data_IF_680034126917
#
_entry.id   IF_680034126917
#
_cell.length_a   1.000
_cell.length_b   1.000
_cell.length_c   1.000
_cell.angle_alpha   90.00
_cell.angle_beta   90.00
_cell.angle_gamma   90.00
#
_symmetry.space_group_name_H-M   'P 1'
#
loop_
_entity.id
_entity.type
_entity.pdbx_description
1 polymer ?
#
# COMPACT_ATOMS: atom_id res chain seq x y z
N UNK A 1 -2.23 25.91 121.90
CA UNK A 1 -1.25 26.80 122.23
C UNK A 1 -1.90 27.83 123.10
N UNK A 2 -2.01 28.16 124.31
CA UNK A 2 -2.51 29.30 124.69
C UNK A 2 -2.11 30.86 124.30
N UNK A 3 -2.78 31.86 124.50
CA UNK A 3 -2.83 33.07 123.93
C UNK A 3 -1.22 33.70 124.29
N UNK A 4 -1.18 33.43 125.88
CA UNK A 4 0.06 33.62 126.48
C UNK A 4 1.41 33.52 125.91
N UNK A 5 1.51 32.17 125.29
CA UNK A 5 2.63 31.07 124.91
C UNK A 5 2.86 32.10 123.36
N UNK A 6 1.85 32.17 122.54
CA UNK A 6 2.14 32.96 121.19
C UNK A 6 2.57 33.99 121.29
N UNK A 7 2.07 35.16 122.03
CA UNK A 7 2.48 36.75 122.29
C UNK A 7 3.61 36.26 122.92
N UNK A 8 4.09 35.97 124.29
CA UNK A 8 5.66 35.31 124.45
C UNK A 8 7.04 35.22 123.50
N UNK A 9 6.35 34.28 122.66
CA UNK A 9 7.03 33.72 121.19
C UNK A 9 6.85 34.72 120.42
N UNK A 10 6.04 35.68 120.10
CA UNK A 10 6.31 36.99 119.33
C UNK A 10 7.11 38.03 119.23
N UNK A 11 6.94 37.97 121.11
CA UNK A 11 7.41 39.30 121.72
C UNK A 11 8.89 39.08 121.97
N UNK A 12 9.35 37.72 122.20
CA UNK A 12 10.85 37.48 121.66
C UNK A 12 11.46 37.16 120.43
N UNK A 13 10.35 36.97 119.63
CA UNK A 13 10.71 36.90 117.97
C UNK A 13 11.15 38.23 117.04
N UNK A 14 10.74 38.93 117.62
CA UNK A 14 11.02 40.84 117.43
C UNK A 14 11.99 41.20 118.16
N UNK A 15 12.63 40.39 119.38
CA UNK A 15 14.43 40.89 119.84
C UNK A 15 13.97 41.84 121.05
N UNK A 16 12.56 42.17 121.45
CA UNK A 16 12.50 42.43 123.19
C UNK A 16 13.40 41.85 123.72
N UNK A 17 13.96 42.70 124.43
CA UNK A 17 15.06 42.65 126.24
C UNK A 17 14.18 42.65 126.85
N UNK A 18 12.86 42.53 126.66
CA UNK A 18 12.10 42.24 128.51
C UNK A 18 11.08 41.34 128.03
N UNK A 19 11.34 40.30 129.29
CA UNK A 19 10.86 39.26 129.15
C UNK A 19 9.34 39.42 129.50
N UNK A 20 7.95 38.92 128.53
CA UNK A 20 6.64 38.74 128.73
C UNK A 20 6.21 38.11 129.68
N UNK A 21 5.85 38.18 130.46
CA UNK A 21 5.11 37.62 131.73
C UNK A 21 3.81 37.08 131.84
N UNK A 22 2.83 36.28 132.52
CA UNK A 22 1.48 35.80 132.77
C UNK A 22 1.04 37.62 133.49
N UNK A 23 1.87 37.99 134.21
CA UNK A 23 1.35 39.48 134.70
C UNK A 23 1.06 40.31 133.41
N UNK A 24 1.98 40.41 132.49
CA UNK A 24 1.27 42.02 131.31
C UNK A 24 0.12 41.27 130.79
N UNK A 25 -0.19 40.08 130.87
CA UNK A 25 -1.36 39.68 130.20
C UNK A 25 -2.76 39.77 131.14
N UNK A 26 -2.74 39.70 132.34
CA UNK A 26 -3.66 39.37 133.57
C UNK A 26 -3.86 41.09 133.91
N UNK A 27 -2.85 41.53 134.46
CA UNK A 27 -2.59 42.92 134.87
C UNK A 27 -1.90 44.07 134.91
N UNK A 28 -2.11 44.43 133.47
CA UNK A 28 -1.12 44.93 132.41
C UNK A 28 -0.48 45.78 133.84
N UNK A 29 0.93 45.95 133.53
CA UNK A 29 1.42 47.84 134.21
C UNK A 29 1.59 48.75 132.72
N UNK A 30 0.77 50.25 133.03
CA UNK A 30 1.16 51.36 132.25
C UNK A 30 2.53 50.98 130.83
N UNK A 31 3.62 51.37 132.36
CA UNK A 31 5.25 51.21 132.00
C UNK A 31 5.57 50.08 131.28
N UNK A 32 5.58 48.82 131.50
CA UNK A 32 5.64 47.67 130.72
C UNK A 32 4.74 47.62 129.49
N UNK A 33 3.45 47.64 129.61
CA UNK A 33 2.44 47.63 128.27
C UNK A 33 3.02 48.56 127.35
N UNK A 34 3.55 49.95 127.38
CA UNK A 34 3.82 51.04 126.81
C UNK A 34 5.52 50.27 125.91
N UNK A 35 6.29 49.84 126.78
CA UNK A 35 7.48 49.31 126.41
C UNK A 35 7.31 47.87 125.18
N UNK A 36 7.02 47.36 125.46
CA UNK A 36 5.86 46.00 124.91
C UNK A 36 5.55 46.21 123.11
N UNK A 37 4.34 47.36 123.81
CA UNK A 37 3.97 47.62 122.26
C UNK A 37 4.86 48.91 121.96
N UNK A 38 5.77 49.26 122.11
CA UNK A 38 6.73 50.13 120.88
C UNK A 38 7.52 49.34 120.95
N UNK A 39 7.97 48.33 121.60
CA UNK A 39 8.94 47.34 120.58
C UNK A 39 8.00 46.44 119.33
N UNK A 40 7.00 46.14 119.59
CA UNK A 40 5.90 45.86 118.46
C UNK A 40 5.87 46.94 117.53
N UNK A 41 5.95 48.25 117.66
CA UNK A 41 5.24 49.57 116.87
C UNK A 41 6.73 49.62 116.26
N UNK A 42 7.93 49.35 116.55
CA UNK A 42 9.34 49.91 116.25
C UNK A 42 9.58 48.40 115.02
N UNK A 43 8.92 47.43 115.27
CA UNK A 43 8.78 46.05 114.62
C UNK A 43 8.39 46.20 112.90
N UNK A 44 6.82 46.40 113.49
CA UNK A 44 6.02 46.67 112.68
C UNK A 44 6.47 47.98 111.68
N UNK A 45 6.98 49.13 111.92
CA UNK A 45 7.50 50.11 111.15
C UNK A 45 8.53 49.71 109.83
N UNK A 46 9.63 49.02 110.76
CA UNK A 46 10.61 48.03 109.99
C UNK A 46 10.09 47.17 108.95
N UNK A 47 9.38 46.53 109.56
CA UNK A 47 8.87 45.52 108.39
C UNK A 47 7.96 46.10 107.18
N UNK A 48 7.31 47.27 107.66
CA UNK A 48 6.72 47.48 106.33
C UNK A 48 7.68 48.31 105.50
N UNK A 49 9.00 48.56 105.72
CA UNK A 49 9.88 49.93 104.98
C UNK A 49 10.49 48.28 104.35
N UNK A 50 10.49 47.69 105.00
CA UNK A 50 11.25 46.17 104.04
C UNK A 50 9.99 45.88 103.38
N UNK A 51 8.87 45.66 103.40
CA UNK A 51 7.64 45.41 102.84
C UNK A 51 7.93 45.90 100.97
N UNK A 52 7.97 47.57 101.40
CA UNK A 52 7.94 48.96 100.63
C UNK A 52 9.32 48.25 98.95
N UNK A 53 10.86 48.03 100.06
CA UNK A 53 11.43 47.67 99.28
C UNK A 53 11.38 46.70 98.68
N UNK A 54 10.85 45.60 99.14
CA UNK A 54 10.19 44.45 98.82
C UNK A 54 9.39 44.29 97.29
N UNK A 55 8.76 44.74 97.24
CA UNK A 55 7.34 45.69 96.53
C UNK A 55 8.00 45.54 95.04
N UNK A 56 8.97 46.12 94.06
CA UNK A 56 9.14 46.19 92.91
C UNK A 56 9.31 44.36 92.73
N UNK A 57 10.12 43.81 93.74
CA UNK A 57 10.76 42.55 93.49
C UNK A 57 9.05 41.39 92.89
N UNK A 58 8.33 41.70 93.57
CA UNK A 58 7.22 41.25 93.82
C UNK A 58 6.22 40.89 92.52
N UNK A 59 6.09 42.61 92.64
CA UNK A 59 5.81 43.06 91.17
C UNK A 59 6.21 42.63 89.84
N UNK A 60 7.56 41.96 89.83
CA UNK A 60 8.28 41.71 88.88
C UNK A 60 8.23 39.91 88.85
N UNK A 61 8.07 39.55 89.58
CA UNK A 61 7.71 38.36 89.89
C UNK A 61 6.54 38.01 89.08
N UNK A 62 5.04 38.78 89.86
CA UNK A 62 4.16 38.54 88.85
C UNK A 62 4.11 38.54 87.74
N UNK A 63 4.50 39.45 86.94
CA UNK A 63 4.65 39.87 85.81
C UNK A 63 5.78 38.74 85.07
N UNK A 64 6.53 38.41 85.51
CA UNK A 64 7.18 36.74 84.59
C UNK A 64 6.53 35.85 84.97
N UNK A 65 5.56 35.68 86.38
CA UNK A 65 4.95 34.74 86.18
C UNK A 65 3.50 34.22 85.30
N UNK A 66 2.70 35.21 85.19
CA UNK A 66 2.00 36.11 83.58
C UNK A 66 2.62 35.49 82.57
N UNK A 67 4.03 36.26 82.05
CA UNK A 67 4.48 35.61 80.99
C UNK A 67 5.27 34.31 80.71
N UNK A 68 5.53 33.43 81.85
CA UNK A 68 5.93 32.27 81.84
C UNK A 68 4.34 31.37 81.86
N UNK A 69 3.26 31.68 81.97
CA UNK A 69 1.88 30.98 81.89
C UNK A 69 1.33 31.37 80.26
N UNK A 70 1.81 32.87 79.89
CA UNK A 70 1.44 32.81 78.10
C UNK A 70 2.47 32.12 77.29
N UNK A 71 3.76 31.66 77.90
CA UNK A 71 4.57 30.82 77.12
C UNK A 71 4.21 29.84 77.14
N UNK A 72 3.71 29.02 78.08
CA UNK A 72 3.78 27.76 78.33
C UNK A 72 2.25 27.54 77.53
N UNK A 73 1.11 28.09 77.60
CA UNK A 73 -0.06 28.53 76.85
C UNK A 73 0.59 28.44 75.16
N UNK A 74 1.51 29.13 74.56
CA UNK A 74 1.89 29.33 73.24
C UNK A 74 2.76 27.98 73.01
N UNK A 75 3.30 27.54 73.87
CA UNK A 75 3.61 26.06 73.44
C UNK A 75 2.98 24.93 73.27
N UNK A 76 1.86 24.82 74.31
CA UNK A 76 1.01 24.12 74.17
C UNK A 76 0.00 23.88 73.03
N UNK A 77 0.00 25.40 72.36
CA UNK A 77 -0.79 25.59 70.93
C UNK A 77 0.25 25.41 69.86
N UNK A 78 1.28 25.03 69.42
CA UNK A 78 1.91 24.95 68.95
C UNK A 78 2.11 23.29 69.18
N UNK A 79 2.35 22.61 70.10
CA UNK A 79 2.46 21.39 70.32
C UNK A 79 0.87 20.37 69.58
N UNK A 80 0.01 20.71 69.63
CA UNK A 80 -1.73 20.57 69.33
C UNK A 80 -1.37 20.74 67.76
N UNK A 81 -1.01 21.94 67.05
CA UNK A 81 -0.77 22.08 65.78
C UNK A 81 0.15 20.91 65.09
N UNK A 82 1.49 20.94 65.58
CA UNK A 82 2.43 19.79 65.05
C UNK A 82 1.72 18.36 65.18
N UNK A 83 0.85 18.00 66.42
CA UNK A 83 -0.26 16.89 66.54
C UNK A 83 -0.74 16.55 65.32
N UNK A 84 -1.91 17.69 65.28
CA UNK A 84 -2.63 17.52 63.91
C UNK A 84 -2.26 17.96 62.91
N UNK A 85 -0.99 18.30 62.25
CA UNK A 85 -0.27 18.33 60.96
C UNK A 85 0.32 16.63 61.03
N UNK A 86 0.76 16.08 61.55
CA UNK A 86 1.47 14.92 61.86
C UNK A 86 0.14 13.65 62.02
N UNK A 87 -0.73 13.97 62.14
CA UNK A 87 -2.12 13.27 61.96
C UNK A 87 -2.44 13.11 60.62
N UNK A 88 -2.32 14.15 60.04
CA UNK A 88 -2.88 14.82 58.64
C UNK A 88 -1.65 13.60 57.64
N UNK A 89 -0.32 13.92 57.97
CA UNK A 89 0.53 13.20 57.10
C UNK A 89 0.72 11.91 57.34
N UNK A 90 0.06 11.26 58.25
CA UNK A 90 0.18 10.25 58.74
C UNK A 90 -1.50 9.24 57.86
N UNK A 91 -2.65 10.30 57.86
CA UNK A 91 -3.42 9.73 56.94
C UNK A 91 -3.19 9.84 55.58
N UNK A 92 -2.12 10.95 55.08
CA UNK A 92 -1.98 11.42 53.24
C UNK A 92 -1.06 10.32 53.32
N UNK A 93 -0.15 9.38 54.13
CA UNK A 93 0.95 8.33 54.06
C UNK A 93 0.16 7.51 53.44
N UNK A 94 -0.95 6.83 54.41
CA UNK A 94 -2.03 5.41 54.06
C UNK A 94 -2.49 5.61 52.58
N UNK A 95 -2.89 6.53 52.19
CA UNK A 95 -3.66 6.60 51.00
C UNK A 95 -2.63 6.86 49.95
N UNK A 96 -1.36 7.00 50.09
CA UNK A 96 -0.22 6.67 48.67
C UNK A 96 0.21 5.79 48.80
N UNK A 97 -0.16 4.53 50.22
CA UNK A 97 0.42 3.26 50.02
C UNK A 97 -0.85 2.42 49.08
N UNK A 98 -2.41 2.99 49.67
CA UNK A 98 -3.13 2.09 49.17
C UNK A 98 -3.23 2.56 47.47
N UNK A 99 -2.98 3.46 46.97
CA UNK A 99 -2.43 4.35 45.30
C UNK A 99 -1.46 3.16 44.63
N UNK A 100 -0.55 3.16 45.26
CA UNK A 100 0.99 2.58 45.24
C UNK A 100 0.32 1.15 45.01
N UNK A 101 -0.28 0.38 46.22
CA UNK A 101 -0.92 -0.78 45.79
C UNK A 101 -1.38 -1.13 44.26
N UNK A 102 -2.36 -0.41 44.29
CA UNK A 102 -3.52 -0.59 43.07
C UNK A 102 -2.65 -0.36 41.90
N UNK A 103 -1.46 0.55 42.16
CA UNK A 103 -0.73 0.78 40.27
C UNK A 103 -0.27 -0.11 40.19
N UNK A 104 0.35 -0.60 41.22
CA UNK A 104 1.69 -1.98 41.28
C UNK A 104 0.34 -3.30 40.14
N UNK A 105 -0.95 -3.54 40.94
CA UNK A 105 -1.83 -4.26 40.66
C UNK A 105 -2.69 -4.11 39.20
N UNK A 106 -2.46 -2.86 38.67
CA UNK A 106 -3.03 -2.73 37.52
C UNK A 106 -1.55 -2.62 36.68
N UNK A 107 -0.59 -2.44 36.64
CA UNK A 107 0.62 -2.95 35.87
C UNK A 107 1.02 -4.32 35.52
N UNK A 108 0.44 -5.31 36.59
CA UNK A 108 0.72 -6.43 36.74
C UNK A 108 -0.45 -6.72 35.69
N UNK A 109 -2.24 -6.54 35.85
CA UNK A 109 -2.90 -6.58 34.97
C UNK A 109 -2.62 -5.95 33.30
N UNK A 110 -2.13 -5.19 33.02
CA UNK A 110 -1.25 -5.02 31.70
C UNK A 110 -0.49 -5.69 31.43
N UNK A 111 0.28 -5.89 32.03
CA UNK A 111 1.68 -6.94 31.55
C UNK A 111 1.10 -8.21 31.52
N UNK A 112 0.26 -8.79 32.15
CA UNK A 112 -0.96 -10.16 31.71
C UNK A 112 -1.64 -10.16 30.63
N UNK A 113 -2.35 -8.73 30.46
CA UNK A 113 -3.17 -8.80 28.58
C UNK A 113 -2.31 -8.58 28.09
N UNK A 114 -0.95 -8.13 28.30
CA UNK A 114 0.05 -8.12 26.87
C UNK A 114 0.55 -9.64 26.68
N UNK A 115 0.40 -10.31 27.16
CA UNK A 115 0.97 -11.49 27.46
C UNK A 115 -0.07 -12.14 26.73
N UNK A 116 -1.66 -11.86 27.03
CA UNK A 116 -2.29 -12.83 26.41
C UNK A 116 -2.36 -12.30 25.08
N UNK A 117 -2.26 -11.00 24.39
CA UNK A 117 -2.22 -10.47 23.67
C UNK A 117 -1.23 -10.92 22.06
N UNK A 118 0.16 -10.96 23.17
CA UNK A 118 1.09 -11.68 22.33
C UNK A 118 0.85 -13.29 21.87
N UNK A 119 0.26 -13.81 22.95
CA UNK A 119 -0.43 -15.32 22.25
C UNK A 119 -1.52 -15.22 21.60
N UNK A 120 -2.50 -14.37 21.46
CA UNK A 120 -3.09 -14.47 20.59
C UNK A 120 -2.77 -13.79 18.93
N UNK A 121 -2.14 -13.15 19.01
CA UNK A 121 -1.29 -12.94 17.76
C UNK A 121 -0.37 -13.67 17.03
N UNK A 122 0.07 -14.83 17.76
CA UNK A 122 1.01 -15.78 17.90
C UNK A 122 -0.41 -16.82 16.86
N UNK A 123 -1.21 -17.18 17.57
CA UNK A 123 -1.99 -18.37 17.30
C UNK A 123 -2.64 -17.95 15.83
N UNK A 124 -2.97 -16.52 15.68
CA UNK A 124 -3.41 -16.38 14.58
C UNK A 124 -2.32 -16.28 13.42
N UNK A 125 -0.89 -16.08 13.41
CA UNK A 125 -0.07 -15.98 12.85
C UNK A 125 -0.16 -17.89 12.19
N UNK A 126 0.23 -18.59 12.79
CA UNK A 126 -0.30 -19.80 12.94
C UNK A 126 -1.61 -20.63 12.06
N UNK A 127 -2.25 -19.96 12.61
CA UNK A 127 -3.86 -20.24 11.48
C UNK A 127 -3.39 -19.37 10.13
N UNK A 128 -3.19 -18.66 9.41
CA UNK A 128 -2.73 -18.25 8.63
C UNK A 128 -1.92 -18.91 7.97
N UNK A 129 -0.90 -19.27 8.45
CA UNK A 129 0.01 -19.90 7.54
C UNK A 129 -0.52 -21.47 6.76
N UNK A 130 -1.21 -22.28 8.10
CA UNK A 130 -1.88 -23.31 8.32
C UNK A 130 -3.19 -23.31 7.09
N UNK A 131 -3.80 -22.12 6.86
CA UNK A 131 -4.74 -21.77 6.03
C UNK A 131 -3.58 -22.01 4.35
N UNK A 132 -2.50 -21.05 4.44
CA UNK A 132 -1.83 -21.15 3.03
C UNK A 132 -1.02 -22.30 2.78
N UNK A 133 -1.09 -23.28 3.68
CA UNK A 133 -0.56 -24.61 3.45
C UNK A 133 -1.49 -25.52 2.78
N UNK A 134 -3.07 -25.43 3.11
CA UNK A 134 -4.24 -25.82 3.04
C UNK A 134 -4.22 -25.40 1.56
N UNK A 135 -4.20 -24.00 0.51
CA UNK A 135 -4.85 -23.29 -0.32
C UNK A 135 -3.34 -24.48 -1.55
N UNK A 136 -2.24 -24.12 -1.05
CA UNK A 136 -0.93 -24.90 -1.76
C UNK A 136 -1.38 -26.60 -1.79
N UNK A 137 -1.82 -26.90 -1.06
CA UNK A 137 -2.33 -28.67 -1.30
C UNK A 137 -3.31 -29.01 -2.13
N UNK A 138 -4.43 -27.88 -1.79
CA UNK A 138 -5.70 -28.13 -2.53
C UNK A 138 -5.33 -27.71 -4.14
N UNK A 139 -4.36 -26.78 -4.48
CA UNK A 139 -4.05 -26.36 -5.81
C UNK A 139 -3.26 -27.27 -6.68
N UNK A 140 -2.45 -28.28 -5.45
CA UNK A 140 -1.48 -29.31 -5.96
C UNK A 140 -2.61 -30.62 -6.19
N UNK A 141 -3.60 -30.70 -5.72
CA UNK A 141 -4.72 -31.68 -5.42
C UNK A 141 -5.31 -31.35 -7.36
N UNK A 142 -6.01 -30.16 -7.25
CA UNK A 142 -6.49 -29.69 -8.22
C UNK A 142 -5.95 -29.94 -9.77
N UNK A 143 -4.76 -29.57 -9.78
CA UNK A 143 -3.57 -29.42 -10.90
C UNK A 143 -3.07 -31.29 -11.18
N UNK A 144 -2.92 -32.40 -9.84
CA UNK A 144 -3.09 -34.02 -10.11
C UNK A 144 -4.27 -34.22 -11.20
N UNK A 145 -5.47 -33.59 -10.49
CA UNK A 145 -6.73 -34.07 -11.25
C UNK A 145 -7.17 -33.43 -12.36
N UNK A 146 -6.28 -32.24 -12.56
CA UNK A 146 -6.53 -31.90 -14.26
C UNK A 146 -5.63 -32.89 -15.25
N UNK A 147 -4.24 -33.18 -14.45
CA UNK A 147 -3.36 -33.92 -15.48
C UNK A 147 -4.12 -35.45 -15.38
N UNK A 148 -4.59 -36.19 -14.55
CA UNK A 148 -5.56 -37.28 -14.53
C UNK A 148 -6.40 -36.96 -15.52
N UNK A 149 -7.26 -36.13 -16.00
CA UNK A 149 -8.33 -35.58 -16.97
C UNK A 149 -7.78 -35.80 -18.09
N UNK A 150 -6.49 -34.93 -18.26
CA UNK A 150 -6.10 -35.40 -19.55
C UNK A 150 -5.46 -36.06 -19.73
N UNK A 151 -5.08 -37.01 -18.67
CA UNK A 151 -4.47 -38.88 -19.24
C UNK A 151 -5.83 -39.38 -19.52
N UNK A 152 -7.34 -39.53 -18.75
CA UNK A 152 -8.21 -39.87 -18.97
C UNK A 152 -8.74 -39.46 -20.80
N UNK A 153 -8.58 -38.39 -21.00
CA UNK A 153 -9.03 -37.97 -22.93
C UNK A 153 -7.89 -38.65 -23.35
N UNK A 154 -6.29 -38.30 -23.36
CA UNK A 154 -5.69 -39.39 -23.96
C UNK A 154 -6.24 -40.65 -24.15
N UNK A 155 -5.96 -41.18 -23.29
CA UNK A 155 -7.21 -43.02 -23.27
C UNK A 155 -7.71 -43.14 -24.12
N UNK A 156 -8.96 -42.76 -23.88
CA UNK A 156 -9.72 -42.41 -24.73
C UNK A 156 -9.95 -42.07 -26.51
N UNK A 157 -9.02 -41.31 -26.95
CA UNK A 157 -8.21 -40.92 -27.99
C UNK A 157 -7.37 -42.29 -28.23
N UNK A 158 -6.59 -42.85 -27.86
CA UNK A 158 -5.79 -44.01 -28.12
C UNK A 158 -6.53 -44.82 -28.17
N UNK A 159 -8.09 -45.16 -27.64
CA UNK A 159 -8.88 -46.50 -27.46
C UNK A 159 -9.68 -46.24 -29.20
N UNK A 160 -9.98 -45.16 -29.77
CA UNK A 160 -10.54 -44.45 -31.00
C UNK A 160 -9.37 -44.86 -32.14
N UNK A 161 -7.98 -44.59 -31.87
CA UNK A 161 -7.03 -45.05 -33.19
C UNK A 161 -6.77 -46.34 -33.17
N UNK A 162 -6.87 -47.08 -31.97
CA UNK A 162 -6.72 -48.67 -31.68
C UNK A 162 -8.29 -48.95 -32.43
N UNK A 163 -9.31 -48.67 -32.97
CA UNK A 163 -10.52 -49.04 -33.25
C UNK A 163 -10.19 -48.83 -35.04
N UNK A 164 -10.09 -47.69 -35.00
CA UNK A 164 -9.49 -47.43 -36.33
C UNK A 164 -8.55 -48.23 -36.81
N UNK A 165 -7.51 -48.71 -36.24
CA UNK A 165 -6.50 -49.21 -36.81
C UNK A 165 -6.73 -50.88 -37.44
N UNK A 166 -8.04 -51.41 -36.29
CA UNK A 166 -8.37 -52.84 -36.26
C UNK A 166 -9.42 -53.04 -37.75
N UNK A 167 -10.21 -51.32 -37.64
CA UNK A 167 -11.14 -51.33 -39.07
C UNK A 167 -10.12 -51.42 -40.15
N UNK A 168 -8.64 -51.04 -40.76
CA UNK A 168 -7.90 -50.94 -41.58
C UNK A 168 -7.31 -52.15 -42.07
N UNK A 169 -6.75 -52.90 -40.78
CA UNK A 169 -6.57 -54.16 -40.75
C UNK A 169 -7.44 -55.13 -41.65
N UNK A 170 -8.94 -54.98 -41.46
CA UNK A 170 -9.74 -55.89 -42.17
C UNK A 170 -10.31 -55.14 -43.10
N UNK A 171 -10.24 -53.79 -43.79
CA UNK A 171 -10.15 -53.39 -44.82
C UNK A 171 -9.00 -54.00 -45.89
N UNK A 172 -7.64 -54.05 -45.51
CA UNK A 172 -6.44 -54.73 -46.07
C UNK A 172 -6.43 -56.31 -46.00
N UNK A 173 -7.27 -57.02 -45.40
CA UNK A 173 -7.56 -58.58 -45.44
C UNK A 173 -8.21 -58.81 -46.78
N UNK A 174 -9.60 -57.40 -46.46
CA UNK A 174 -10.72 -58.08 -47.84
C UNK A 174 -9.51 -57.57 -49.00
N UNK A 175 -9.08 -56.11 -49.26
CA UNK A 175 -8.38 -56.03 -50.47
C UNK A 175 -7.31 -56.76 -50.61
N UNK A 176 -6.54 -57.71 -49.91
CA UNK A 176 -5.75 -58.67 -50.56
C UNK A 176 -6.78 -60.19 -50.89
N UNK A 177 -7.82 -60.08 -50.55
CA UNK A 177 -8.56 -60.72 -51.17
C UNK A 177 -9.23 -60.65 -52.20
N UNK A 178 -9.14 -59.14 -52.72
CA UNK A 178 -9.22 -58.97 -53.84
C UNK A 178 -8.47 -58.64 -55.01
N UNK A 179 -7.34 -58.60 -54.48
CA UNK A 179 -5.92 -58.64 -55.13
C UNK A 179 -5.76 -59.81 -55.71
N UNK A 180 -6.24 -61.17 -54.91
CA UNK A 180 -5.82 -62.61 -55.54
C UNK A 180 -6.74 -63.39 -56.14
N UNK A 181 -8.06 -62.32 -56.25
CA UNK A 181 -9.29 -62.71 -57.61
C UNK A 181 -8.29 -61.89 -58.54
N UNK A 182 -8.00 -60.71 -58.44
CA UNK A 182 -7.77 -59.86 -59.75
C UNK A 182 -6.22 -60.91 -60.44
N UNK A 183 -5.47 -61.24 -59.48
CA UNK A 183 -4.30 -62.58 -60.33
C UNK A 183 -5.06 -63.55 -60.36
N UNK A 184 -5.66 -63.59 -60.21
CA UNK A 184 -6.56 -65.09 -60.84
C UNK A 184 -7.76 -64.67 -61.96
N UNK A 185 -8.42 -63.45 -62.46
CA UNK A 185 -8.53 -62.98 -63.93
C UNK A 185 -7.51 -62.54 -64.47
N UNK A 186 -6.04 -62.20 -64.01
CA UNK A 186 -5.23 -61.89 -65.12
C UNK A 186 -4.60 -62.64 -65.67
N UNK A 187 -4.34 -64.57 -65.01
CA UNK A 187 -4.20 -65.44 -65.33
C UNK A 187 -5.22 -65.87 -66.54
N UNK A 188 -6.60 -65.49 -66.86
CA UNK A 188 -7.31 -65.58 -67.51
C UNK A 188 -7.27 -65.04 -69.37
N UNK A 189 -6.34 -63.57 -68.84
CA UNK A 189 -6.34 -62.61 -70.27
C UNK A 189 -4.98 -63.57 -71.00
N UNK A 190 -3.81 -64.68 -70.50
CA UNK A 190 -3.19 -65.09 -71.41
C UNK A 190 -2.96 -65.76 -72.77
N UNK A 191 -4.46 -65.77 -73.26
CA UNK A 191 -4.68 -66.59 -74.36
C UNK A 191 -5.33 -66.31 -75.45
N UNK A 192 -5.07 -65.04 -75.42
CA UNK A 192 -5.83 -64.46 -76.73
C UNK A 192 -4.68 -63.57 -77.74
N UNK A 193 -3.75 -63.69 -78.04
CA UNK A 193 -2.62 -62.89 -78.42
C UNK A 193 -2.65 -62.95 -79.96
N UNK A 194 -3.09 -63.45 -80.93
CA UNK A 194 -3.12 -63.67 -82.37
C UNK A 194 -3.94 -62.61 -83.42
N UNK A 195 -3.86 -61.28 -82.67
CA UNK A 195 -4.46 -60.60 -83.64
C UNK A 195 -3.69 -58.86 -83.90
N UNK A 196 -2.15 -58.91 -83.88
CA UNK A 196 -1.14 -57.82 -83.97
C UNK A 196 -0.99 -57.32 -85.27
N UNK A 197 -1.29 -57.63 -86.29
CA UNK A 197 -1.70 -57.11 -87.62
C UNK A 197 -3.06 -56.66 -87.91
N UNK A 198 -3.72 -56.44 -87.48
CA UNK A 198 -5.02 -55.56 -87.63
C UNK A 198 -4.94 -54.13 -86.74
N UNK A 199 -4.13 -54.13 -85.37
CA UNK A 199 -4.07 -52.89 -84.97
C UNK A 199 -2.82 -51.95 -85.12
N UNK A 200 -2.27 -52.48 -86.31
CA UNK A 200 -1.50 -51.37 -86.89
C UNK A 200 -2.26 -50.46 -87.91
N UNK A 201 -3.10 -50.97 -88.65
CA UNK A 201 -3.82 -50.78 -90.06
C UNK A 201 -4.55 -49.69 -89.08
N UNK A 202 -5.63 -49.78 -87.68
CA UNK A 202 -5.94 -48.80 -87.37
C UNK A 202 -4.97 -47.93 -87.10
N UNK A 203 -3.62 -47.96 -86.68
CA UNK A 203 -2.59 -47.05 -85.54
C UNK A 203 -2.47 -46.06 -86.96
N UNK A 204 -2.20 -46.05 -87.72
CA UNK A 204 -1.91 -45.79 -89.52
C UNK A 204 -3.45 -44.77 -89.44
N UNK A 205 -4.67 -45.61 -89.21
CA UNK A 205 -5.46 -44.74 -89.91
C UNK A 205 -5.94 -43.69 -88.81
N UNK A 206 -5.89 -44.12 -87.83
CA UNK A 206 -5.70 -42.80 -86.79
C UNK A 206 -4.53 -41.65 -87.04
N UNK A 207 -3.17 -42.18 -86.94
CA UNK A 207 -2.70 -41.06 -87.55
C UNK A 207 -2.86 -40.41 -88.55
N UNK A 208 -3.17 -40.76 -89.60
CA UNK A 208 -3.67 -39.97 -91.19
C UNK A 208 -4.83 -39.39 -90.53
N UNK A 209 -5.74 -39.88 -89.66
CA UNK A 209 -6.92 -38.75 -88.94
C UNK A 209 -6.86 -38.03 -88.33
N UNK A 210 -5.86 -37.78 -87.67
CA UNK A 210 -4.73 -36.60 -86.92
C UNK A 210 -4.20 -35.60 -87.41
N UNK A 211 -3.64 -36.44 -89.10
CA UNK A 211 -2.93 -35.48 -89.60
C UNK A 211 -3.69 -34.63 -90.54
N UNK A 212 -5.06 -35.01 -91.10
CA UNK A 212 -5.56 -34.72 -91.68
C UNK A 212 -6.28 -33.42 -90.87
N UNK A 213 -6.79 -33.48 -89.78
CA UNK A 213 -7.30 -32.54 -88.77
C UNK A 213 -6.40 -31.58 -88.37
N UNK A 214 -5.30 -32.16 -88.34
CA UNK A 214 -4.34 -30.77 -88.33
C UNK A 214 -3.85 -29.59 -89.16
N UNK A 215 -3.74 -30.21 -90.54
CA UNK A 215 -3.77 -29.97 -91.88
C UNK A 215 -5.14 -28.87 -92.41
N UNK A 216 -6.28 -29.61 -91.69
CA UNK A 216 -7.57 -29.18 -92.16
C UNK A 216 -7.83 -27.56 -91.35
N UNK A 217 -7.20 -27.87 -89.76
CA UNK A 217 -6.64 -26.78 -88.93
C UNK A 217 -5.88 -25.30 -89.13
N UNK A 218 -4.84 -26.06 -89.80
CA UNK A 218 -3.63 -24.79 -90.17
C UNK A 218 -4.85 -24.16 -91.80
N UNK A 219 -5.11 -24.80 -92.30
CA UNK A 219 -5.62 -24.78 -93.65
C UNK A 219 -6.59 -23.51 -93.43
N UNK A 220 -7.69 -23.68 -92.26
CA UNK A 220 -8.39 -22.81 -91.97
C UNK A 220 -7.85 -21.27 -90.88
N UNK A 221 -6.97 -21.92 -90.43
CA UNK A 221 -6.10 -20.34 -89.67
C UNK A 221 -5.00 -19.99 -91.43
N UNK A 222 -5.00 -20.39 -92.44
CA UNK A 222 -4.10 -20.22 -93.19
C UNK A 222 -5.19 -19.28 -94.42
N UNK A 223 -6.54 -19.47 -94.52
CA UNK A 223 -7.80 -18.89 -95.09
C UNK A 223 -8.13 -17.95 -94.12
N UNK A 224 -7.87 -18.03 -92.94
CA UNK A 224 -8.13 -16.97 -92.10
C UNK A 224 -7.13 -15.69 -91.86
N UNK A 225 -6.26 -15.90 -92.21
CA UNK A 225 -4.81 -14.79 -92.50
C UNK A 225 -4.80 -14.64 -94.02
N UNK A 226 -5.48 -14.98 -94.77
CA UNK A 226 -5.85 -14.96 -96.23
C UNK A 226 -6.78 -13.87 -96.44
N UNK A 227 -7.91 -14.14 -95.54
CA UNK A 227 -8.88 -13.30 -95.35
C UNK A 227 -8.18 -11.38 -95.17
N UNK A 228 -7.49 -11.48 -93.60
CA UNK A 228 -6.87 -10.39 -93.47
C UNK A 228 -5.92 -10.06 -94.18
N UNK A 229 -5.27 -10.63 -95.59
CA UNK A 229 -4.24 -10.45 -95.83
C UNK A 229 -4.68 -9.96 -97.32
N UNK A 230 -6.16 -10.01 -97.65
CA UNK A 230 -6.34 -9.38 -98.10
C UNK A 230 -7.82 -8.04 -97.82
N UNK A 231 -8.02 -8.08 -96.47
CA UNK A 231 -8.50 -6.99 -96.08
C UNK A 231 -7.51 -5.69 -95.72
N UNK A 232 -6.27 -5.96 -95.55
CA UNK A 232 -4.88 -5.05 -95.60
C UNK A 232 -4.75 -5.32 -96.86
N UNK A 233 -4.60 -5.72 -97.88
CA UNK A 233 -4.78 -5.21 -99.57
C UNK A 233 -5.66 -4.41 -99.77
N UNK A 234 -6.47 -4.53 -99.87
CA UNK A 234 -8.53 -3.42 -99.61
C UNK A 234 -7.44 -1.67 -99.01
N UNK A 235 -6.98 -1.82 -97.80
CA UNK A 235 -6.50 -0.59 -97.14
C UNK A 235 -5.85 -0.58 -97.45
N UNK A 236 -4.45 -0.86 -98.19
CA UNK A 236 -3.31 -1.08 -98.86
C UNK A 236 -3.61 0.16 -100.36
N UNK A 237 -4.62 -0.45 -101.24
CA UNK A 237 -4.84 0.34 -102.00
C UNK A 237 -5.82 1.41 -101.58
N UNK A 238 -6.46 1.45 -100.75
CA UNK A 238 -7.83 2.46 -100.87
C UNK A 238 -6.38 3.84 -99.70
N UNK A 239 -5.59 3.22 -99.25
CA UNK A 239 -4.58 4.72 -98.89
C UNK A 239 -3.15 5.11 -99.76
N UNK A 240 -3.18 4.29 -100.82
CA UNK A 240 -2.42 4.64 -101.85
C UNK A 240 -3.37 5.20 -103.22
N UNK A 241 -4.50 5.04 -103.09
CA UNK A 241 -5.39 5.89 -103.68
C UNK A 241 -5.46 7.26 -103.28
N UNK A 242 -5.76 7.30 -101.48
CA UNK A 242 -6.05 8.81 -100.65
C UNK A 242 -4.47 9.26 -100.75
N UNK A 243 -3.38 8.40 -101.27
CA UNK A 243 -1.47 9.27 -101.15
C UNK A 243 -1.83 9.86 -102.91
N UNK A 244 -2.66 8.96 -103.53
CA UNK A 244 -2.27 9.44 -105.15
C UNK A 244 -2.99 10.94 -105.30
N UNK A 245 -4.46 10.95 -104.71
CA UNK A 245 -5.05 12.55 -104.38
C UNK A 245 -4.18 13.40 -103.67
N UNK A 246 -3.76 13.12 -102.73
CA UNK A 246 -2.80 13.99 -101.47
C UNK A 246 -1.14 14.76 -102.97
N UNK A 247 -1.03 13.74 -103.47
CA UNK A 247 0.13 13.50 -104.27
C UNK A 247 -0.41 15.21 -106.13
N UNK A 248 -1.73 14.46 -106.33
CA UNK A 248 -1.95 15.12 -107.01
C UNK A 248 -2.51 16.63 -106.48
N UNK A 249 -3.19 16.93 -105.47
CA UNK A 249 -3.16 18.11 -104.67
C UNK A 249 -2.00 19.31 -104.55
N UNK A 250 -1.14 18.39 -104.15
CA UNK A 250 0.42 18.93 -104.28
C UNK A 250 0.73 19.41 -105.13
N UNK A 251 0.87 18.72 -106.32
CA UNK A 251 1.10 18.62 -107.41
C UNK A 251 0.50 20.17 -108.07
N UNK A 252 -0.87 20.27 -108.47
CA UNK A 252 -1.59 21.26 -108.47
C UNK A 252 -1.19 22.54 -107.67
N UNK A 253 -0.77 22.32 -106.08
CA UNK A 253 0.09 23.40 -105.58
C UNK A 253 1.31 24.00 -106.09
N UNK A 254 1.95 22.85 -106.27
CA UNK A 254 3.46 23.60 -107.24
C UNK A 254 3.32 24.65 -108.62
N UNK A 255 2.29 23.86 -108.86
CA UNK A 255 2.04 24.07 -110.41
C UNK A 255 1.65 25.99 -110.22
N UNK A 256 0.86 26.29 -109.04
CA UNK A 256 -0.14 27.50 -108.34
C UNK A 256 1.59 28.19 -108.23
N UNK A 257 2.27 27.52 -107.62
CA UNK A 257 3.44 28.20 -106.49
C UNK A 257 4.76 28.48 -108.12
N UNK A 258 4.68 27.59 -108.86
CA UNK A 258 5.50 27.90 -110.01
C UNK A 258 4.85 28.92 -111.16
N UNK A 259 3.24 28.98 -110.91
CA UNK A 259 2.56 30.12 -111.28
C UNK A 259 3.10 31.26 -110.97
N UNK A 260 2.98 31.43 -109.13
CA UNK A 260 3.87 32.63 -108.83
C UNK A 260 4.52 33.10 -108.51
N UNK A 261 5.68 32.09 -109.13
CA UNK A 261 7.14 32.40 -109.28
C UNK A 261 7.29 33.04 -110.36
N UNK A 262 7.14 31.93 -111.39
CA UNK A 262 6.65 32.96 -112.89
C UNK A 262 6.66 34.78 -112.67
N UNK A 263 5.75 34.94 -112.16
CA UNK A 263 5.32 36.66 -111.64
C UNK A 263 5.87 37.40 -110.92
N UNK A 264 6.87 36.26 -109.88
CA UNK A 264 7.70 37.14 -109.24
C UNK A 264 9.11 37.31 -110.11
N UNK A 265 9.46 36.09 -110.88
CA UNK A 265 10.51 36.31 -111.80
C UNK A 265 10.84 37.18 -112.98
N UNK A 266 9.23 37.40 -113.51
CA UNK A 266 9.25 38.59 -114.33
C UNK A 266 9.65 39.77 -113.36
N UNK A 267 8.94 39.94 -112.02
CA UNK A 267 9.42 41.14 -111.68
C UNK A 267 10.64 41.05 -111.01
N UNK A 268 11.47 39.88 -111.30
CA UNK A 268 13.37 40.26 -110.34
C UNK A 268 13.95 40.51 -111.64
N UNK A 269 13.38 39.78 -112.89
CA UNK A 269 14.67 40.29 -114.10
C UNK A 269 14.23 41.56 -114.82
N UNK A 270 13.18 42.46 -114.49
CA UNK A 270 13.69 43.96 -114.59
C UNK A 270 14.27 44.56 -113.55
N UNK A 271 14.28 44.15 -112.14
CA UNK A 271 15.03 44.99 -111.66
C UNK A 271 16.84 44.47 -111.06
N UNK A 272 17.02 43.78 -111.96
CA UNK A 272 18.77 42.81 -111.67
C UNK A 272 19.15 43.30 -113.40
N UNK A 273 18.73 43.75 -114.34
CA UNK A 273 19.06 44.10 -115.53
C UNK A 273 19.64 45.89 -115.29
N UNK A 274 19.52 46.04 -114.40
CA UNK A 274 20.08 47.44 -114.13
C UNK A 274 21.05 46.97 -112.84
N UNK A 275 22.02 46.06 -112.73
CA UNK A 275 22.83 46.08 -111.74
C UNK A 275 24.05 45.58 -112.42
N UNK A 276 24.21 45.79 -113.39
CA UNK A 276 25.56 45.57 -114.43
C UNK A 276 25.70 47.00 -115.34
N UNK A 277 26.94 47.50 -114.32
CA UNK A 277 27.47 48.19 -114.65
C UNK A 277 28.17 49.08 -113.26
N UNK A 278 29.30 48.62 -112.74
CA UNK A 278 30.52 49.43 -112.14
C UNK A 278 31.20 48.25 -111.93
#
# INVERSE_FOLDING_TARGET
>A
MTLYSRIKEAVTSIGCPMNFTLKDLIRPDAARTEYFVSAILNFCLHKDKKMNLLRPIYEDLTDLDEQRKEWEAKMSKLDAEIAEYNEARERELALVEEVDAKVKDLRQNIQDLNKHQWALEEKKLGQEEAKNSERSAMQSFQNKNETLDVYTETLEKMLEHFAQMQAVCEQVNSAKSIEREYYALKSKVSDDGVLDKSLEAKLVQWQAKGRRRYLEARQRKVEAVVVEVDAITLKTMSTKEAGAAKLQALDNKVEEIVKQFHKLSWGLVLSVAEAKVA
#
